data_IF_627131324755
#
_entry.id   IF_627131324755
#
_cell.length_a   1.000
_cell.length_b   1.000
_cell.length_c   1.000
_cell.angle_alpha   90.00
_cell.angle_beta   90.00
_cell.angle_gamma   90.00
#
_symmetry.space_group_name_H-M   'P 1'
#
loop_
_entity.id
_entity.type
_entity.pdbx_description
1 polymer ?
#
# COMPACT_ATOMS: atom_id res chain seq x y z
N UNK A 1 -0.88 11.33 -23.47
CA UNK A 1 -0.99 10.34 -22.40
C UNK A 1 -2.04 9.66 -21.69
N UNK A 2 -3.43 8.34 -21.93
CA UNK A 2 -4.33 7.96 -22.15
C UNK A 2 -4.41 7.20 -20.27
N UNK A 3 -3.93 8.01 -19.28
CA UNK A 3 -3.28 7.52 -18.07
C UNK A 3 -4.80 6.67 -17.52
N UNK A 4 -5.10 5.25 -18.03
CA UNK A 4 -6.00 4.63 -17.59
C UNK A 4 -6.10 4.60 -15.85
N UNK A 5 -7.16 4.61 -15.41
CA UNK A 5 -6.93 4.48 -13.67
C UNK A 5 -7.10 3.07 -13.56
N UNK A 6 -6.36 2.70 -12.33
CA UNK A 6 -5.49 1.60 -11.99
C UNK A 6 -6.99 0.64 -12.14
N UNK A 7 -7.27 -0.57 -11.97
CA UNK A 7 -8.41 -1.14 -11.60
C UNK A 7 -8.84 -0.54 -9.86
N UNK A 8 -9.93 -0.47 -9.61
CA UNK A 8 -10.88 0.06 -8.31
C UNK A 8 -10.70 -1.05 -7.10
N UNK A 9 -10.20 -2.22 -7.83
CA UNK A 9 -10.12 -3.30 -6.65
C UNK A 9 -8.60 -3.20 -6.74
N UNK A 10 -7.53 -2.99 -7.13
CA UNK A 10 -6.18 -2.56 -7.27
C UNK A 10 -5.68 -1.63 -6.07
N UNK A 11 -6.68 -0.80 -6.38
CA UNK A 11 -6.44 0.39 -5.83
C UNK A 11 -7.22 0.01 -4.04
N UNK A 12 -8.53 -0.33 -3.60
CA UNK A 12 -9.07 -0.47 -2.73
C UNK A 12 -7.70 -1.34 -1.54
N UNK A 13 -7.35 -2.49 -2.89
CA UNK A 13 -6.45 -3.25 -1.81
C UNK A 13 -5.00 -2.49 -1.57
N UNK A 14 -4.46 -1.61 -2.31
CA UNK A 14 -3.56 -0.50 -2.00
C UNK A 14 -3.77 0.21 -1.18
N UNK A 15 -4.91 1.07 -1.29
CA UNK A 15 -5.41 1.51 -0.10
C UNK A 15 -5.31 0.77 1.13
N UNK A 16 -6.01 -0.09 0.97
CA UNK A 16 -6.37 -0.98 2.85
C UNK A 16 -5.13 -0.62 3.40
N UNK A 17 -3.26 -1.47 2.42
CA UNK A 17 -2.27 -1.56 3.28
C UNK A 17 -1.90 -0.46 3.75
N UNK A 18 -1.90 0.63 2.56
CA UNK A 18 -1.44 2.12 3.05
C UNK A 18 -2.18 2.45 4.07
N UNK A 19 -3.14 2.36 4.24
CA UNK A 19 -4.23 2.48 5.91
C UNK A 19 -3.32 2.25 7.15
N UNK A 20 -3.03 0.39 7.06
CA UNK A 20 -2.27 -0.35 7.83
C UNK A 20 -1.19 0.39 8.07
N UNK A 21 -0.22 0.66 6.73
CA UNK A 21 1.16 1.26 7.40
C UNK A 21 0.70 2.71 8.17
N UNK A 22 0.03 3.46 7.87
CA UNK A 22 -0.54 4.77 8.80
C UNK A 22 -0.54 4.27 10.50
N UNK A 23 -1.49 3.02 10.42
CA UNK A 23 -2.47 2.91 11.94
C UNK A 23 -1.29 2.81 12.59
N UNK A 24 -0.45 1.90 11.92
CA UNK A 24 0.68 1.06 12.36
C UNK A 24 2.12 2.01 12.80
N UNK A 25 1.94 3.45 12.10
CA UNK A 25 3.33 3.86 12.36
C UNK A 25 2.54 5.08 13.57
N UNK A 26 1.63 5.68 13.16
CA UNK A 26 1.00 6.47 14.06
C UNK A 26 0.92 6.22 15.29
N UNK A 27 0.76 4.97 16.06
CA UNK A 27 0.94 3.86 17.40
C UNK A 27 -0.96 3.91 17.79
N UNK A 28 -1.44 3.80 16.34
CA UNK A 28 -3.16 3.77 17.35
C UNK A 28 -3.34 2.57 17.59
N UNK A 29 -2.24 1.41 17.44
CA UNK A 29 -2.39 0.16 17.83
C UNK A 29 -0.88 -0.21 18.32
N UNK A 30 -1.03 -0.82 19.58
CA UNK A 30 0.21 -1.60 20.21
C UNK A 30 0.51 -2.79 19.13
N UNK A 31 1.01 -2.60 17.92
CA UNK A 31 1.57 -4.09 16.96
C UNK A 31 2.61 -4.50 17.84
N UNK A 32 2.54 -5.63 17.97
CA UNK A 32 4.06 -6.23 18.46
C UNK A 32 4.88 -5.86 16.97
N UNK A 33 5.94 -5.53 17.45
CA UNK A 33 7.09 -5.01 16.30
C UNK A 33 8.43 -6.58 16.29
N UNK A 34 8.06 -7.08 15.46
CA UNK A 34 8.66 -8.23 14.78
C UNK A 34 9.80 -8.09 14.45
N UNK A 35 9.94 -6.61 13.57
CA UNK A 35 11.20 -6.66 12.36
C UNK A 35 11.39 -5.11 12.71
N UNK A 36 12.67 -4.19 12.54
CA UNK A 36 12.66 -3.12 12.65
C UNK A 36 11.84 -2.39 11.33
N UNK A 37 11.41 -1.48 12.12
CA UNK A 37 10.59 -0.28 10.73
C UNK A 37 9.77 -1.39 10.05
N UNK A 38 8.95 -1.95 10.95
CA UNK A 38 7.80 -2.78 9.81
C UNK A 38 6.64 -2.19 9.42
N UNK A 39 6.38 -0.71 9.78
CA UNK A 39 5.55 0.20 9.23
C UNK A 39 6.22 0.77 7.88
N UNK A 40 7.40 0.81 7.39
CA UNK A 40 8.12 1.32 6.08
C UNK A 40 8.09 0.06 5.27
N UNK A 41 8.01 -1.23 5.69
CA UNK A 41 7.96 -2.36 4.78
C UNK A 41 6.14 -2.22 4.44
N UNK A 42 5.52 -2.15 5.02
CA UNK A 42 3.95 -2.36 4.91
C UNK A 42 3.78 -0.74 3.72
N UNK A 43 4.45 0.21 4.26
CA UNK A 43 4.07 1.01 3.00
C UNK A 43 4.42 0.82 1.51
N UNK A 44 5.84 -0.17 1.76
CA UNK A 44 6.72 -0.17 0.51
C UNK A 44 5.52 -0.85 -0.37
N UNK A 45 5.19 -2.40 0.13
CA UNK A 45 4.28 -3.34 -0.36
C UNK A 45 2.69 -2.84 -0.61
N UNK A 46 2.65 -1.82 -0.11
CA UNK A 46 1.48 -0.93 -1.00
C UNK A 46 1.19 -0.41 -1.78
N UNK A 47 2.93 0.53 -1.69
CA UNK A 47 2.95 1.42 -3.26
C UNK A 47 3.23 0.67 -4.39
N UNK A 48 4.23 -0.71 -4.44
CA UNK A 48 5.00 -1.82 -5.47
C UNK A 48 3.25 -2.03 -5.49
N UNK A 49 2.27 -2.62 -4.84
CA UNK A 49 0.59 -3.25 -5.66
C UNK A 49 0.29 -2.15 -6.23
N UNK A 50 -0.19 -1.04 -5.98
CA UNK A 50 -0.56 0.09 -6.90
C UNK A 50 0.07 0.41 -8.01
N UNK A 51 1.47 0.26 -7.65
CA UNK A 51 2.39 0.86 -9.42
C UNK A 51 2.07 -0.45 -10.00
N UNK A 52 2.19 -1.61 -9.94
CA UNK A 52 1.76 -3.01 -10.38
C UNK A 52 0.51 -2.64 -11.12
N UNK A 53 -0.22 -2.41 -10.15
CA UNK A 53 -1.43 -2.11 -10.86
C UNK A 53 -2.09 -1.32 -11.91
N UNK A 54 -0.92 0.00 -11.83
CA UNK A 54 -1.12 0.62 -12.50
C UNK A 54 -0.35 0.53 -14.05
N UNK A 55 0.68 -0.27 -14.02
CA UNK A 55 1.47 -0.81 -14.51
C UNK A 55 0.93 -1.70 -15.86
N UNK A 56 0.06 -2.77 -15.11
CA UNK A 56 -1.06 -3.83 -15.85
C UNK A 56 -1.75 -2.84 -16.50
N UNK A 57 -2.43 -2.19 -16.18
CA UNK A 57 -3.27 -1.63 -17.02
C UNK A 57 -2.39 -0.47 -18.25
N UNK A 58 -1.16 0.09 -17.81
CA UNK A 58 -0.75 1.05 -18.80
C UNK A 58 -0.24 0.81 -20.16
N UNK A 59 0.17 -1.03 -19.91
CA UNK A 59 1.00 -1.59 -21.29
C UNK A 59 -0.85 -2.72 -22.05
#
# INVERSE_FOLDING_TARGET
MRLNPPTILIFLISFVLATLALITKLGFVPVPRYLPHQEFWLAIIAYLTLMIGNLVRGL
#
